data_IF_603796109393
#
_entry.id   IF_603796109393
#
_cell.length_a   1.000
_cell.length_b   1.000
_cell.length_c   1.000
_cell.angle_alpha   90.00
_cell.angle_beta   90.00
_cell.angle_gamma   90.00
#
_symmetry.space_group_name_H-M   'P 1'
#
loop_
_entity.id
_entity.type
_entity.pdbx_description
1 polymer ?
#
# COMPACT_ATOMS: atom_id res chain seq x y z
N UNK A 1 -15.61 -0.07 -10.01
CA UNK A 1 -15.70 -1.91 -9.67
C UNK A 1 -14.79 -2.40 -9.09
N UNK A 2 -14.69 -3.15 -7.79
CA UNK A 2 -13.72 -3.77 -7.09
C UNK A 2 -14.29 -5.51 -7.35
N UNK A 3 -13.04 -6.29 -7.84
CA UNK A 3 -13.09 -7.61 -7.85
C UNK A 3 -13.61 -8.30 -6.43
N UNK A 4 -13.30 -7.61 -5.62
CA UNK A 4 -12.79 -8.19 -4.24
C UNK A 4 -13.37 -6.67 -2.95
N UNK A 5 -14.11 -7.40 -2.40
CA UNK A 5 -14.43 -6.36 -1.00
C UNK A 5 -14.62 -7.23 0.13
N UNK A 6 -13.75 -6.52 0.94
CA UNK A 6 -13.55 -7.18 2.38
C UNK A 6 -13.72 -6.51 3.45
N UNK A 7 -14.75 -6.87 4.31
CA UNK A 7 -15.85 -5.78 4.91
C UNK A 7 -15.29 -6.61 6.49
N UNK A 8 -14.56 -5.50 7.45
CA UNK A 8 -14.64 -5.77 9.04
C UNK A 8 -13.96 -4.88 9.57
N UNK A 9 -13.37 -5.32 10.51
CA UNK A 9 -13.01 -4.26 11.67
C UNK A 9 -11.73 -4.14 11.91
N UNK A 10 -11.03 -3.13 12.59
CA UNK A 10 -10.03 -3.16 13.02
C UNK A 10 -10.02 -2.90 14.93
N UNK A 11 -9.09 -4.29 15.47
CA UNK A 11 -9.35 -4.63 16.62
C UNK A 11 -8.45 -3.64 17.59
N UNK A 12 -8.64 -4.05 18.71
CA UNK A 12 -7.38 -3.55 20.18
C UNK A 12 -6.28 -4.69 19.99
N UNK A 13 -6.43 -5.61 19.73
CA UNK A 13 -5.31 -6.92 19.75
C UNK A 13 -3.95 -6.16 18.83
N UNK A 14 -3.12 -7.01 19.21
CA UNK A 14 -1.69 -6.94 18.48
C UNK A 14 -1.41 -8.34 17.89
N UNK A 15 -0.49 -8.78 16.77
CA UNK A 15 -0.51 -9.80 16.17
C UNK A 15 1.06 -9.27 15.71
N UNK A 16 2.47 -10.46 15.81
CA UNK A 16 3.82 -10.61 14.91
C UNK A 16 3.18 -10.34 13.50
N UNK A 17 3.97 -9.45 12.62
CA UNK A 17 3.43 -9.47 10.72
C UNK A 17 5.05 -9.28 10.69
N UNK A 18 4.81 -9.76 9.68
CA UNK A 18 6.63 -9.65 8.80
C UNK A 18 6.81 -11.44 9.19
N UNK A 19 8.18 -11.56 8.40
CA UNK A 19 9.07 -10.07 7.63
C UNK A 19 8.32 -9.75 6.08
N UNK A 20 8.49 -9.04 5.76
CA UNK A 20 8.14 -8.00 4.75
C UNK A 20 9.03 -7.31 3.52
N UNK A 21 8.81 -7.28 2.41
CA UNK A 21 9.82 -6.98 1.47
C UNK A 21 9.21 -5.38 1.37
N UNK A 22 9.77 -3.87 1.62
CA UNK A 22 9.51 -3.29 1.82
C UNK A 22 9.46 -2.20 0.28
N UNK A 23 9.66 -1.13 -0.03
CA UNK A 23 9.69 -0.57 -1.77
C UNK A 23 10.91 -0.08 -1.68
N UNK A 24 12.23 -0.32 -0.41
CA UNK A 24 13.23 0.06 -0.92
C UNK A 24 13.83 -1.80 -0.82
N UNK A 25 13.26 -2.55 -0.86
CA UNK A 25 13.79 -4.01 -1.35
C UNK A 25 14.34 -4.73 -0.23
N UNK A 26 14.54 -3.77 1.00
CA UNK A 26 14.76 -4.73 2.26
C UNK A 26 14.13 -4.89 2.72
N UNK A 27 14.50 -6.62 3.55
CA UNK A 27 13.15 -6.92 4.77
C UNK A 27 13.10 -6.46 5.62
N UNK A 28 11.98 -5.89 6.15
CA UNK A 28 10.97 -5.60 7.35
C UNK A 28 11.21 -6.70 8.48
N UNK A 29 11.75 -6.13 9.26
CA UNK A 29 11.89 -7.68 10.74
C UNK A 29 10.43 -7.51 11.44
N UNK A 30 10.13 -8.72 12.12
CA UNK A 30 8.58 -9.24 12.61
C UNK A 30 8.39 -7.64 14.01
N UNK A 31 7.33 -7.13 13.59
CA UNK A 31 6.82 -6.43 14.70
C UNK A 31 5.29 -6.40 15.07
N UNK A 32 4.40 -6.56 16.62
CA UNK A 32 3.17 -6.07 16.89
C UNK A 32 2.58 -5.08 15.88
N UNK A 33 1.70 -5.77 15.14
CA UNK A 33 0.62 -4.97 14.09
C UNK A 33 -0.94 -5.29 14.63
N UNK A 34 -1.79 -3.97 14.38
CA UNK A 34 -2.61 -4.35 14.81
C UNK A 34 -3.89 -5.09 14.10
N UNK A 35 -4.62 -6.40 14.22
CA UNK A 35 -5.28 -7.26 13.67
C UNK A 35 -6.32 -6.62 13.13
N UNK A 36 -6.88 -6.45 11.80
CA UNK A 36 -8.22 -6.64 11.21
C UNK A 36 -8.98 -7.78 11.19
N UNK A 37 -10.17 -7.77 11.87
CA UNK A 37 -10.88 -9.01 11.73
C UNK A 37 -12.10 -8.78 10.09
N UNK A 38 -11.56 -10.21 9.79
CA UNK A 38 -12.59 -10.00 8.63
C UNK A 38 -14.32 -10.56 8.60
N UNK A 39 -15.10 -10.10 8.68
CA UNK A 39 -16.55 -10.14 8.97
C UNK A 39 -17.06 -10.96 7.45
N UNK A 40 -17.19 -10.40 6.40
CA UNK A 40 -17.71 -10.70 4.90
C UNK A 40 -16.59 -10.27 4.07
N UNK A 41 -16.66 -11.12 3.08
CA UNK A 41 -16.05 -11.07 1.88
C UNK A 41 -16.80 -11.00 0.16
N UNK A 42 -16.98 -10.38 -0.58
CA UNK A 42 -17.82 -9.91 -1.64
C UNK A 42 -17.21 -9.87 -2.32
N UNK A 43 -17.29 -10.94 -3.61
CA UNK A 43 -16.75 -10.56 -4.93
C UNK A 43 -17.44 -11.11 -6.07
N UNK A 44 -16.97 -10.61 -7.29
CA UNK A 44 -17.76 -10.61 -8.81
C UNK A 44 -17.65 -12.11 -9.24
N UNK A 45 -18.67 -12.89 -9.87
CA UNK A 45 -18.33 -14.30 -10.77
C UNK A 45 -16.81 -13.70 -11.22
N UNK A 46 -16.47 -15.06 -11.07
CA UNK A 46 -14.99 -15.21 -12.05
C UNK A 46 -13.84 -14.47 -11.32
N UNK A 47 -13.73 -13.64 -10.37
CA UNK A 47 -13.34 -12.71 -9.55
C UNK A 47 -11.33 -13.21 -10.11
N UNK A 48 -11.25 -11.92 -10.58
CA UNK A 48 -9.56 -11.79 -10.87
C UNK A 48 -8.90 -11.32 -9.62
N UNK A 49 -7.66 -11.75 -9.16
CA UNK A 49 -6.95 -11.37 -7.76
C UNK A 49 -5.89 -10.69 -8.27
N UNK A 50 -5.95 -9.25 -8.40
CA UNK A 50 -5.06 -8.44 -8.13
C UNK A 50 -4.23 -8.45 -7.07
N UNK A 51 -2.90 -8.14 -7.13
CA UNK A 51 -2.20 -8.11 -6.26
C UNK A 51 -0.99 -7.06 -7.00
N UNK A 52 0.07 -6.69 -6.13
CA UNK A 52 1.13 -6.00 -6.81
C UNK A 52 2.71 -6.34 -5.75
N UNK A 53 3.45 -6.29 -6.83
CA UNK A 53 4.85 -7.05 -6.07
C UNK A 53 5.32 -5.64 -5.16
N UNK A 54 5.49 -6.29 -4.36
CA UNK A 54 6.89 -5.54 -2.96
C UNK A 54 8.13 -5.40 -3.52
N UNK A 55 8.43 -4.15 -3.32
CA UNK A 55 9.71 -3.63 -4.25
C UNK A 55 10.04 -3.66 -6.15
N UNK A 56 8.93 -3.88 -6.24
CA UNK A 56 8.34 -3.73 -8.19
C UNK A 56 8.43 -2.42 -9.01
N UNK A 57 8.34 -2.30 -10.21
CA UNK A 57 8.34 -1.05 -10.54
C UNK A 57 6.77 -0.69 -10.92
N UNK A 58 6.18 -1.52 -10.08
CA UNK A 58 4.61 -0.84 -10.12
C UNK A 58 4.35 -0.39 -8.64
N UNK A 59 4.83 -1.01 -7.82
CA UNK A 59 4.87 -0.41 -6.36
C UNK A 59 5.79 1.27 -6.44
N UNK A 60 6.82 1.08 -6.93
CA UNK A 60 7.33 2.62 -6.98
C UNK A 60 6.95 3.81 -8.00
N UNK A 61 6.32 3.02 -8.66
CA UNK A 61 5.26 4.08 -9.67
C UNK A 61 4.60 4.42 -8.88
N UNK A 62 3.59 4.07 -8.14
CA UNK A 62 2.23 4.25 -7.28
C UNK A 62 2.52 4.99 -6.24
N UNK A 63 3.99 4.96 -5.75
CA UNK A 63 4.15 5.77 -4.71
C UNK A 63 4.79 6.76 -5.23
N UNK A 64 5.58 6.56 -6.23
CA UNK A 64 5.96 8.06 -6.68
C UNK A 64 5.41 9.06 -7.48
N UNK A 65 4.30 8.61 -8.49
CA UNK A 65 4.20 9.61 -9.39
C UNK A 65 3.04 10.35 -8.87
N UNK A 66 1.97 9.90 -7.63
CA UNK A 66 1.58 11.26 -6.96
C UNK A 66 2.35 12.23 -6.24
N UNK A 67 3.49 11.88 -5.98
CA UNK A 67 4.91 12.91 -5.30
C UNK A 67 5.81 13.71 -6.10
N UNK A 68 5.80 13.11 -6.93
CA UNK A 68 6.68 14.07 -8.01
C UNK A 68 6.11 15.30 -8.83
N UNK A 69 4.64 15.59 -9.06
CA UNK A 69 4.07 16.53 -9.39
C UNK A 69 3.96 17.74 -8.45
N UNK A 70 3.93 17.34 -7.02
CA UNK A 70 3.75 18.18 -5.69
C UNK A 70 4.86 18.23 -5.34
N UNK A 71 6.14 17.92 -5.52
CA UNK A 71 7.66 18.11 -5.90
C UNK A 71 8.17 19.37 -6.43
N UNK A 72 7.69 19.10 -7.48
CA UNK A 72 7.88 20.16 -9.08
C UNK A 72 7.04 21.46 -8.55
N UNK A 73 6.13 21.32 -8.43
CA UNK A 73 5.19 22.72 -7.30
C UNK A 73 5.53 23.26 -6.22
N UNK A 74 5.88 22.50 -5.52
CA UNK A 74 6.40 23.04 -4.08
C UNK A 74 7.87 23.74 -4.40
N UNK A 75 9.20 23.08 -5.27
CA UNK A 75 9.98 23.66 -5.14
C UNK A 75 9.77 24.77 -6.58
N UNK A 76 9.11 24.85 -7.52
CA UNK A 76 9.06 25.68 -8.47
C UNK A 76 8.50 27.46 -7.52
N UNK A 77 7.84 27.06 -6.58
CA UNK A 77 7.55 28.29 -5.61
C UNK A 77 8.55 29.12 -5.00
N UNK A 78 9.47 28.52 -4.78
CA UNK A 78 10.71 28.51 -3.99
C UNK A 78 12.24 28.81 -4.65
N UNK A 79 12.21 27.79 -5.78
CA UNK A 79 13.38 28.11 -7.30
C UNK A 79 12.29 28.20 -8.52
N UNK A 80 12.32 29.24 -9.25
CA UNK A 80 11.56 29.76 -10.11
C UNK A 80 12.12 28.99 -11.66
N UNK A 81 13.15 29.15 -11.83
CA UNK A 81 14.05 28.25 -12.46
C UNK A 81 13.60 26.88 -12.72
N UNK A 82 13.00 26.08 -11.89
CA UNK A 82 12.97 24.66 -11.58
C UNK A 82 10.98 24.44 -12.21
#
# INVERSE_FOLDING_TARGET
>A
VAEYILEGRLTTGTAPEGPFVDITGTVDGVREQPVVEIDRVYHMPEPIFHAILPGGYEHYMMMGLPKEPLIHRSVGTVVPQV
#
